data_IF_760368720041
#
_entry.id   IF_760368720041
#
_cell.length_a   1.000
_cell.length_b   1.000
_cell.length_c   1.000
_cell.angle_alpha   90.00
_cell.angle_beta   90.00
_cell.angle_gamma   90.00
#
_symmetry.space_group_name_H-M   'P 1'
#
loop_
_entity.id
_entity.type
_entity.pdbx_description
1 polymer ?
#
# COMPACT_ATOMS: atom_id res chain seq x y z
N UNK A 1 -5.02 -6.86 2.78
CA UNK A 1 -3.44 -6.52 2.67
C UNK A 1 -2.97 -5.89 3.02
N UNK A 2 -2.93 -4.59 2.11
CA UNK A 2 -2.45 -3.20 2.31
C UNK A 2 -2.76 -2.50 4.12
N UNK A 3 -3.54 -2.78 4.17
CA UNK A 3 -3.59 -2.25 5.91
C UNK A 3 -2.95 -3.46 6.81
N UNK A 4 -3.25 -4.49 7.20
CA UNK A 4 -2.69 -5.64 7.74
C UNK A 4 -1.07 -5.30 7.44
N UNK A 5 -0.26 -4.96 6.55
CA UNK A 5 0.97 -4.32 6.51
C UNK A 5 1.25 -3.20 7.19
N UNK A 6 0.67 -2.21 6.56
CA UNK A 6 0.79 -0.70 7.30
C UNK A 6 0.33 -0.65 9.08
N UNK A 7 -0.58 -1.49 9.64
CA UNK A 7 -0.74 -2.10 11.15
C UNK A 7 0.58 -2.39 11.57
N UNK A 8 1.15 -3.70 10.63
CA UNK A 8 2.39 -4.61 11.29
C UNK A 8 3.73 -3.75 11.54
N UNK A 9 3.59 -2.66 10.70
CA UNK A 9 5.12 -1.74 10.23
C UNK A 9 4.84 -0.69 11.29
N UNK A 10 3.49 -0.43 12.30
CA UNK A 10 3.19 0.68 13.03
C UNK A 10 3.32 1.74 12.36
N UNK A 11 2.78 1.88 11.36
CA UNK A 11 2.83 2.73 10.06
C UNK A 11 1.97 4.19 10.69
N UNK A 12 2.82 5.77 10.47
CA UNK A 12 1.54 6.70 11.03
C UNK A 12 0.79 7.03 9.68
N UNK A 13 -0.56 6.88 9.71
CA UNK A 13 -1.67 7.08 8.90
C UNK A 13 -2.18 8.55 8.78
N UNK A 14 -1.85 9.32 7.88
CA UNK A 14 -2.70 10.55 7.40
C UNK A 14 -3.66 10.47 6.87
N UNK A 15 -4.96 10.47 7.12
CA UNK A 15 -6.14 10.24 6.57
C UNK A 15 -6.61 11.36 5.46
N UNK A 16 -5.56 11.91 4.88
CA UNK A 16 -6.08 13.19 3.90
C UNK A 16 -4.62 13.38 3.52
N UNK A 17 -3.75 12.14 3.08
CA UNK A 17 -2.24 12.25 2.27
C UNK A 17 -3.18 11.89 0.65
N UNK A 18 -2.82 12.41 -0.05
CA UNK A 18 -2.97 12.06 -1.35
C UNK A 18 -1.97 11.18 -1.85
N UNK A 19 -2.70 10.14 -2.17
CA UNK A 19 -1.99 8.81 -2.70
C UNK A 19 -1.25 8.86 -3.76
N UNK A 20 -1.31 9.68 -4.61
CA UNK A 20 -1.05 9.84 -6.06
C UNK A 20 -1.09 8.97 -6.82
N UNK A 21 -2.01 7.88 -6.97
CA UNK A 21 -2.76 6.74 -7.47
C UNK A 21 -3.61 7.50 -8.37
N UNK A 22 -3.85 6.61 -9.40
CA UNK A 22 -4.63 7.06 -10.61
C UNK A 22 -6.07 7.06 -10.33
N UNK A 23 -6.82 5.96 -9.51
CA UNK A 23 -7.66 5.90 -9.43
C UNK A 23 -8.50 6.06 -7.55
N UNK A 24 -7.14 7.16 -7.22
CA UNK A 24 -7.53 7.55 -6.25
C UNK A 24 -9.08 7.63 -5.46
N UNK A 25 -9.97 8.38 -6.70
CA UNK A 25 -11.20 8.25 -6.04
C UNK A 25 -12.06 6.93 -6.07
N UNK A 26 -11.19 5.94 -6.03
CA UNK A 26 -11.74 4.92 -5.87
C UNK A 26 -11.25 3.91 -5.12
N UNK A 27 -10.42 4.83 -4.44
CA UNK A 27 -9.66 3.73 -2.99
C UNK A 27 -10.86 4.36 -1.76
N UNK A 28 -11.37 3.14 -0.91
CA UNK A 28 -12.19 3.73 0.36
C UNK A 28 -11.27 4.59 1.39
N UNK A 29 -12.26 5.58 1.88
CA UNK A 29 -11.49 6.55 2.73
C UNK A 29 -10.82 5.79 3.58
N UNK A 30 -11.19 4.67 4.54
CA UNK A 30 -10.03 3.83 5.56
C UNK A 30 -8.89 3.33 4.81
N UNK A 31 -8.79 3.61 3.20
CA UNK A 31 -7.42 2.92 2.48
C UNK A 31 -6.53 3.58 2.26
N UNK A 32 -6.92 5.51 2.19
CA UNK A 32 -6.43 6.21 1.11
C UNK A 32 -5.03 6.29 2.28
N UNK A 33 -4.87 7.00 3.45
CA UNK A 33 -3.70 7.03 4.13
C UNK A 33 -2.97 5.85 4.71
N UNK A 34 -3.47 4.82 4.28
CA UNK A 34 -2.74 3.25 4.14
C UNK A 34 -1.94 3.45 2.63
N UNK A 35 -2.15 3.39 1.84
CA UNK A 35 -2.10 3.49 0.58
C UNK A 35 -1.30 4.66 0.24
N UNK A 36 -1.51 5.87 0.67
CA UNK A 36 -0.11 7.08 0.64
C UNK A 36 1.16 6.59 1.53
N UNK A 37 1.00 6.30 2.64
CA UNK A 37 2.15 5.67 3.42
C UNK A 37 3.32 4.47 2.74
N UNK A 38 2.42 3.89 2.31
CA UNK A 38 2.58 2.36 2.10
C UNK A 38 3.38 2.93 0.79
N UNK A 39 2.75 3.53 -0.34
CA UNK A 39 3.56 4.24 -1.72
C UNK A 39 4.80 4.74 -1.32
N UNK A 40 4.96 5.58 -0.34
CA UNK A 40 6.08 6.44 -0.06
C UNK A 40 7.01 5.62 0.47
N UNK A 41 7.31 4.70 1.21
CA UNK A 41 7.69 3.58 1.93
C UNK A 41 8.35 2.35 0.72
N UNK A 42 7.93 2.76 -0.57
CA UNK A 42 8.42 1.97 -1.56
C UNK A 42 7.92 0.06 -1.41
N UNK A 43 7.34 0.42 -0.90
CA UNK A 43 6.26 -0.84 -0.08
C UNK A 43 5.56 -1.36 -1.23
N UNK A 44 4.43 -0.90 -1.62
CA UNK A 44 3.04 -0.99 -2.51
C UNK A 44 3.50 -0.30 -4.04
N UNK A 45 4.10 -1.09 -4.91
CA UNK A 45 4.37 -0.17 -6.42
C UNK A 45 3.68 -0.97 -7.24
N UNK A 46 1.93 -0.80 -7.56
CA UNK A 46 1.87 -1.68 -8.53
C UNK A 46 1.72 -0.83 -10.21
N UNK A 47 2.40 -1.87 -10.92
CA UNK A 47 3.21 -1.66 -12.46
C UNK A 47 2.35 -1.25 -13.43
N UNK A 48 0.81 -1.66 -13.38
CA UNK A 48 0.02 -1.31 -14.55
C UNK A 48 -0.73 -0.05 -14.36
N UNK A 49 -0.55 0.86 -14.67
CA UNK A 49 -1.12 2.27 -14.86
C UNK A 49 -1.22 3.11 -13.48
N UNK A 50 -0.22 2.80 -12.77
CA UNK A 50 0.02 3.71 -11.45
C UNK A 50 -1.24 3.51 -10.67
N UNK A 51 -2.30 2.52 -10.71
CA UNK A 51 -3.68 1.89 -9.90
C UNK A 51 -3.19 2.08 -8.88
N UNK A 52 -3.87 2.00 -7.75
CA UNK A 52 -3.96 0.85 -5.92
C UNK A 52 -4.72 -0.03 -6.36
N UNK A 53 -6.55 -0.01 -7.01
CA UNK A 53 -7.27 -1.35 -7.09
C UNK A 53 -7.18 -1.84 -5.45
N UNK A 54 -8.01 -0.99 -5.15
CA UNK A 54 -8.26 -2.09 -3.37
C UNK A 54 -9.50 -3.12 -3.77
N UNK A 55 -9.71 -3.59 -4.08
CA UNK A 55 -11.03 -4.95 -4.33
C UNK A 55 -10.35 -5.73 -5.20
N UNK A 56 -8.89 -5.32 -5.97
CA UNK A 56 -8.50 -6.40 -6.91
C UNK A 56 -8.04 -7.53 -6.05
N UNK A 57 -7.68 -8.97 -6.46
CA UNK A 57 -7.04 -10.01 -5.29
C UNK A 57 -5.45 -9.59 -6.04
N UNK A 58 -4.91 -9.78 -4.74
CA UNK A 58 -3.44 -10.29 -4.54
C UNK A 58 -3.16 -11.39 -5.23
N UNK A 59 -2.24 -11.49 -6.54
CA UNK A 59 -1.78 -13.01 -6.94
C UNK A 59 -0.32 -13.34 -5.20
N UNK A 60 -0.16 -14.65 -5.76
CA UNK A 60 1.12 -15.35 -4.79
C UNK A 60 2.08 -14.48 -4.98
N UNK A 61 2.58 -14.10 -6.52
CA UNK A 61 3.88 -13.20 -6.29
C UNK A 61 3.98 -12.13 -5.48
N UNK A 62 3.00 -11.15 -5.86
CA UNK A 62 2.72 -9.73 -5.90
C UNK A 62 2.72 -9.92 -3.97
N UNK A 63 1.89 -10.83 -3.29
CA UNK A 63 2.08 -10.79 -1.98
C UNK A 63 3.39 -11.22 -1.57
N UNK A 64 4.03 -12.16 -1.96
CA UNK A 64 5.74 -12.45 -1.76
C UNK A 64 6.24 -11.25 -1.84
N UNK A 65 6.28 -10.37 -3.04
CA UNK A 65 7.34 -9.43 -3.09
C UNK A 65 6.79 -8.16 -2.22
N UNK A 66 5.59 -7.76 -1.60
CA UNK A 66 5.19 -6.96 -0.85
C UNK A 66 5.62 -7.75 0.95
N UNK A 67 5.48 -8.81 1.43
CA UNK A 67 6.45 -9.27 1.99
C UNK A 67 7.53 -9.16 2.36
N UNK A 68 8.10 -8.98 1.65
CA UNK A 68 9.49 -9.28 1.51
C UNK A 68 10.55 -7.90 1.85
N UNK A 69 9.30 -7.22 0.62
CA UNK A 69 9.69 -5.52 1.30
C UNK A 69 9.28 -5.05 2.24
N UNK A 70 8.38 -5.41 2.94
CA UNK A 70 7.93 -5.50 4.51
C UNK A 70 9.04 -5.96 5.82
N UNK A 71 9.49 -6.88 5.30
CA UNK A 71 10.63 -7.64 6.42
C UNK A 71 12.02 -6.52 6.00
N UNK A 72 12.17 -6.28 4.68
CA UNK A 72 13.13 -5.04 4.56
C UNK A 72 13.42 -4.10 5.57
N UNK A 73 12.35 -3.75 5.38
CA UNK A 73 11.85 -2.36 5.66
C UNK A 73 11.69 -2.45 7.53
N UNK A 74 11.25 -3.40 8.22
CA UNK A 74 11.47 -3.34 9.36
C UNK A 74 13.02 -3.59 10.06
N UNK A 75 13.59 -4.09 8.84
CA UNK A 75 15.20 -4.46 9.50
C UNK A 75 16.19 -3.10 9.24
N UNK A 76 15.48 -1.90 8.29
CA UNK A 76 16.39 -0.48 9.07
C UNK A 76 16.31 0.11 10.12
#
# INVERSE_FOLDING_TARGET
MAVMIAYALKLTIEENEPTGFTDEKNIPSWAKGVAAAMKRLGIMQRQVANRFDSDAKATRAEAATILLRMLEQQNK
#
